data_IF_365718134450
#
_entry.id   IF_365718134450
#
_cell.length_a   1.000
_cell.length_b   1.000
_cell.length_c   1.000
_cell.angle_alpha   90.00
_cell.angle_beta   90.00
_cell.angle_gamma   90.00
#
_symmetry.space_group_name_H-M   'P 1'
#
loop_
_entity.id
_entity.type
_entity.pdbx_description
1 polymer ?
#
# COMPACT_ATOMS: atom_id res chain seq x y z
N UNK A 1 25.51 32.94 -16.16
CA UNK A 1 25.37 31.57 -16.11
C UNK A 1 25.11 30.85 -15.21
N UNK A 2 24.90 30.78 -14.18
CA UNK A 2 24.38 30.01 -12.65
C UNK A 2 22.75 30.51 -12.55
N UNK A 3 22.50 31.73 -13.08
CA UNK A 3 20.70 32.24 -13.00
C UNK A 3 20.27 31.95 -14.45
N UNK A 4 21.14 31.30 -15.42
CA UNK A 4 20.32 30.71 -16.55
C UNK A 4 20.41 29.04 -15.81
N UNK A 5 21.24 28.52 -15.61
CA UNK A 5 21.24 27.09 -15.12
C UNK A 5 20.04 27.12 -14.04
N UNK A 6 19.76 27.72 -13.20
CA UNK A 6 18.75 27.90 -12.45
C UNK A 6 17.14 28.06 -12.57
N UNK A 7 17.20 28.88 -14.30
CA UNK A 7 16.13 28.84 -14.59
C UNK A 7 15.77 27.91 -15.61
N UNK A 8 16.48 27.32 -16.50
CA UNK A 8 16.64 25.92 -17.02
C UNK A 8 16.03 24.69 -16.21
N UNK A 9 16.83 24.48 -14.75
CA UNK A 9 16.50 23.34 -13.92
C UNK A 9 14.91 23.65 -13.08
N UNK A 10 14.54 24.86 -13.23
CA UNK A 10 13.24 25.59 -12.86
C UNK A 10 12.23 24.92 -13.80
N UNK A 11 12.65 25.43 -14.95
CA UNK A 11 11.43 24.70 -16.21
C UNK A 11 11.48 23.44 -16.20
N UNK A 12 12.77 22.99 -15.98
CA UNK A 12 12.62 21.05 -16.24
C UNK A 12 12.04 20.67 -15.53
N UNK A 13 11.86 21.21 -13.90
CA UNK A 13 10.92 20.64 -13.20
C UNK A 13 9.26 20.86 -13.43
N UNK A 14 9.16 22.27 -13.76
CA UNK A 14 7.84 22.49 -13.77
C UNK A 14 7.63 21.34 -14.80
N UNK A 15 7.84 21.00 -16.43
CA UNK A 15 8.10 20.34 -17.41
C UNK A 15 7.63 18.75 -16.72
N UNK A 16 8.56 18.34 -16.15
CA UNK A 16 8.37 16.96 -15.48
C UNK A 16 7.40 16.89 -14.85
N UNK A 17 6.77 18.25 -13.86
CA UNK A 17 5.81 17.85 -13.22
C UNK A 17 4.13 17.72 -14.33
N UNK A 18 4.11 18.77 -15.20
CA UNK A 18 2.94 18.60 -16.32
C UNK A 18 3.31 17.74 -16.83
N UNK A 19 3.93 16.83 -17.41
CA UNK A 19 4.01 15.94 -18.03
C UNK A 19 4.18 13.92 -17.21
N UNK A 20 4.50 14.11 -15.94
CA UNK A 20 4.61 13.29 -14.84
C UNK A 20 3.30 12.26 -14.63
N UNK A 21 3.20 10.90 -14.52
CA UNK A 21 2.03 10.67 -15.00
C UNK A 21 1.54 10.14 -13.84
N UNK A 22 0.53 10.92 -13.05
CA UNK A 22 -0.37 10.87 -11.36
C UNK A 22 -0.29 9.30 -10.96
N UNK A 23 -1.21 8.82 -12.05
CA UNK A 23 -1.63 7.28 -11.70
C UNK A 23 -0.85 6.41 -12.12
N UNK A 24 -0.99 5.70 -10.64
CA UNK A 24 -0.33 4.77 -10.11
C UNK A 24 -0.56 3.74 -8.90
N UNK A 25 -0.06 2.36 -9.17
CA UNK A 25 -0.50 1.65 -8.14
C UNK A 25 1.03 1.54 -7.02
N UNK A 26 0.97 1.66 -5.56
CA UNK A 26 1.84 1.87 -4.74
C UNK A 26 1.40 0.72 -3.66
N UNK A 27 2.97 -0.25 -3.43
CA UNK A 27 2.85 -1.19 -2.22
C UNK A 27 3.08 -0.57 -1.11
N UNK A 28 2.63 -0.65 -0.16
CA UNK A 28 3.12 -0.19 1.32
C UNK A 28 3.25 -1.74 1.61
N UNK A 29 3.90 -1.41 2.67
CA UNK A 29 4.30 -2.40 3.50
C UNK A 29 5.04 -2.47 4.99
N UNK A 30 4.54 -3.19 5.75
CA UNK A 30 5.48 -2.87 7.04
C UNK A 30 4.94 -3.90 8.06
N UNK A 31 5.86 -3.96 9.94
CA UNK A 31 5.55 -4.70 10.43
C UNK A 31 3.69 -4.40 11.11
N UNK A 32 3.51 -4.82 11.95
CA UNK A 32 2.10 -4.49 12.93
C UNK A 32 2.33 -3.14 13.75
N UNK A 33 1.21 -2.13 13.72
CA UNK A 33 2.11 -1.18 14.69
C UNK A 33 2.96 -0.21 13.62
N UNK A 34 3.39 -0.50 12.51
CA UNK A 34 4.32 0.24 11.87
C UNK A 34 3.64 1.76 10.97
N UNK A 35 2.31 1.70 11.25
CA UNK A 35 1.76 3.17 10.99
C UNK A 35 1.10 2.73 9.85
N UNK A 36 0.54 1.75 8.65
CA UNK A 36 0.14 2.01 7.85
C UNK A 36 -1.07 1.85 7.23
N UNK A 37 -1.97 1.94 8.38
CA UNK A 37 -3.52 2.55 8.17
C UNK A 37 -3.43 4.01 8.70
N UNK A 38 -1.95 4.79 9.39
CA UNK A 38 -2.23 6.38 9.30
C UNK A 38 -2.16 6.91 8.06
N UNK A 39 -0.95 5.72 7.51
CA UNK A 39 -0.17 6.45 6.13
C UNK A 39 -1.86 6.75 5.02
N UNK A 40 -2.19 5.43 5.24
CA UNK A 40 -3.63 5.26 3.93
C UNK A 40 -4.45 6.83 4.50
N UNK A 41 -4.96 6.87 5.53
CA UNK A 41 -5.91 8.06 6.14
C UNK A 41 -5.24 9.04 5.78
N UNK A 42 -3.66 9.68 6.00
CA UNK A 42 -3.14 10.72 5.59
C UNK A 42 -3.24 10.87 3.68
N UNK A 43 -3.25 9.47 3.34
CA UNK A 43 -2.98 10.08 1.72
C UNK A 43 -4.71 10.22 1.39
N UNK A 44 -5.92 9.46 2.12
CA UNK A 44 -7.47 10.09 1.89
C UNK A 44 -7.67 11.49 1.94
N UNK A 45 -6.81 11.62 3.10
CA UNK A 45 -7.26 13.44 3.45
C UNK A 45 -6.29 14.28 2.34
N UNK A 46 -5.49 13.79 1.77
CA UNK A 46 -4.56 14.67 0.51
C UNK A 46 -5.35 14.60 -0.33
N UNK A 47 -5.61 13.37 -0.95
CA UNK A 47 -6.55 13.41 -2.19
C UNK A 47 -8.38 13.92 -1.92
N UNK A 48 -8.68 13.68 -0.80
CA UNK A 48 -10.05 14.59 -0.80
C UNK A 48 -10.10 16.15 -1.12
N UNK A 49 -8.58 16.72 0.05
CA UNK A 49 -8.59 18.02 -0.48
C UNK A 49 -8.08 18.34 -1.75
N UNK A 50 -7.51 17.98 -2.78
CA UNK A 50 -7.32 18.01 -4.09
C UNK A 50 -9.08 18.14 -4.77
N UNK A 51 -9.86 17.38 -4.44
CA UNK A 51 -11.08 17.24 -5.37
C UNK A 51 -11.21 16.26 -5.80
N UNK A 52 -10.49 15.07 -5.50
CA UNK A 52 -10.60 13.43 -5.38
C UNK A 52 -11.86 12.73 -4.91
N UNK A 53 -12.31 11.46 -5.91
CA UNK A 53 -12.74 10.48 -5.54
C UNK A 53 -12.17 9.54 -4.33
N UNK A 54 -12.46 8.79 -3.64
CA UNK A 54 -11.77 8.35 -2.14
C UNK A 54 -12.49 6.88 -2.30
N UNK A 55 -12.22 6.40 -2.87
CA UNK A 55 -12.72 4.89 -2.04
C UNK A 55 -12.07 3.70 -0.99
N UNK A 56 -12.27 3.16 -0.52
CA UNK A 56 -11.58 1.89 0.57
C UNK A 56 -12.41 0.85 1.16
N UNK A 57 -11.67 -0.14 1.06
CA UNK A 57 -12.65 -1.20 1.81
C UNK A 57 -12.22 -1.50 2.96
N UNK A 58 -11.63 -0.42 4.11
CA UNK A 58 -11.57 -0.52 5.54
C UNK A 58 -13.02 -0.17 6.43
N UNK A 59 -13.63 -0.75 6.86
CA UNK A 59 -15.03 -0.51 7.03
C UNK A 59 -14.82 0.33 8.24
N UNK A 60 -13.74 0.55 8.70
CA UNK A 60 -13.83 1.41 10.53
C UNK A 60 -13.56 3.06 9.75
N UNK A 61 -13.05 3.02 8.88
CA UNK A 61 -12.85 4.53 8.68
C UNK A 61 -13.60 6.09 8.41
N UNK A 62 -13.79 6.76 9.16
CA UNK A 62 -14.39 8.08 9.78
C UNK A 62 -13.62 9.49 9.10
N UNK A 63 -14.00 9.49 7.80
CA UNK A 63 -13.56 10.23 6.71
C UNK A 63 -14.60 10.80 6.05
N UNK A 64 -15.34 12.10 6.57
CA UNK A 64 -16.45 12.47 5.39
C UNK A 64 -15.59 12.56 4.10
N UNK A 65 -16.81 12.56 3.02
CA UNK A 65 -16.26 11.87 1.75
C UNK A 65 -15.49 10.48 1.01
N UNK A 66 -15.36 9.92 1.99
CA UNK A 66 -14.33 8.50 1.94
C UNK A 66 -15.72 7.75 1.33
N UNK A 67 -15.91 6.88 0.51
CA UNK A 67 -16.31 5.92 0.05
C UNK A 67 -16.25 4.49 0.33
N UNK A 68 -16.78 3.58 1.14
CA UNK A 68 -16.63 1.84 1.53
C UNK A 68 -17.04 1.62 0.13
N UNK A 69 -15.77 0.75 -0.36
CA UNK A 69 -16.49 -0.59 -1.19
C UNK A 69 -15.65 -1.90 -0.66
N UNK A 70 -16.17 -2.99 -0.75
CA UNK A 70 -15.54 -4.45 -0.56
C UNK A 70 -14.44 -4.63 -1.70
N UNK A 71 -14.09 -5.43 -1.52
CA UNK A 71 -12.51 -5.72 -2.45
C UNK A 71 -13.32 -6.65 -3.40
N UNK A 72 -14.30 -7.37 -3.22
CA UNK A 72 -15.02 -8.47 -4.33
C UNK A 72 -15.07 -7.71 -5.69
N UNK A 73 -16.14 -6.17 -5.00
CA UNK A 73 -16.51 -5.43 -6.55
C UNK A 73 -15.77 -4.88 -7.06
N UNK A 74 -14.42 -4.99 -6.74
CA UNK A 74 -13.59 -4.33 -7.80
C UNK A 74 -13.15 -4.63 -8.72
N UNK A 75 -13.57 -6.24 -8.93
CA UNK A 75 -13.52 -6.47 -10.30
C UNK A 75 -14.81 -6.41 -11.44
N UNK A 76 -15.66 -5.89 -10.72
CA UNK A 76 -16.39 -5.29 -11.67
C UNK A 76 -16.37 -3.45 -11.23
N UNK A 77 -16.13 -2.92 -10.37
CA UNK A 77 -16.22 -1.83 -10.43
C UNK A 77 -15.60 -0.37 -11.35
N UNK A 78 -16.43 0.16 -11.84
CA UNK A 78 -15.34 1.19 -12.30
C UNK A 78 -15.61 2.52 -11.90
N UNK A 79 -14.69 3.25 -11.61
CA UNK A 79 -14.84 4.16 -10.13
C UNK A 79 -14.51 5.74 -11.38
N UNK A 80 -15.02 6.68 -10.62
CA UNK A 80 -14.91 7.94 -11.80
C UNK A 80 -13.43 8.35 -11.80
N UNK A 81 -13.10 8.98 -12.89
CA UNK A 81 -11.67 9.21 -12.96
C UNK A 81 -11.26 10.30 -11.75
N UNK A 82 -10.10 10.23 -11.70
CA UNK A 82 -9.53 11.39 -10.74
C UNK A 82 -9.90 10.27 -9.41
N UNK A 83 -9.42 8.89 -8.91
CA UNK A 83 -9.84 8.50 -8.14
C UNK A 83 -8.57 7.81 -7.47
N UNK A 84 -8.81 7.84 -6.11
CA UNK A 84 -7.69 7.16 -5.11
C UNK A 84 -8.52 5.60 -4.89
N UNK A 85 -8.00 4.84 -4.71
CA UNK A 85 -8.43 3.39 -3.90
C UNK A 85 -7.26 2.67 -2.99
N UNK A 86 -7.93 3.04 -1.64
CA UNK A 86 -7.06 2.21 -0.85
C UNK A 86 -7.39 0.81 0.02
N UNK A 87 -6.73 0.05 -0.47
CA UNK A 87 -6.93 -1.47 0.19
C UNK A 87 -6.20 -1.75 1.45
N UNK A 88 -6.99 -2.13 2.26
CA UNK A 88 -6.40 -2.90 3.48
C UNK A 88 -5.88 -4.22 3.51
N UNK A 89 -4.53 -4.52 3.95
CA UNK A 89 -4.40 -5.87 4.26
C UNK A 89 -4.36 -7.12 3.03
N UNK A 90 -4.39 -6.76 2.02
CA UNK A 90 -4.51 -7.26 1.03
C UNK A 90 -3.26 -8.99 0.57
N UNK A 91 -2.47 -9.04 1.70
CA UNK A 91 -2.12 -10.54 1.54
C UNK A 91 -3.02 -11.31 2.25
N UNK A 92 -3.99 -11.38 3.17
CA UNK A 92 -5.03 -11.88 3.39
C UNK A 92 -5.84 -12.17 2.66
N UNK A 93 -6.30 -11.72 1.58
CA UNK A 93 -7.56 -11.24 0.49
C UNK A 93 -6.74 -11.69 -1.11
N UNK A 94 -5.31 -11.71 -1.31
CA UNK A 94 -4.88 -11.69 -2.34
C UNK A 94 -3.58 -13.05 -1.85
N UNK A 95 -3.51 -13.96 -1.08
CA UNK A 95 -2.48 -14.88 -0.93
C UNK A 95 -2.30 -15.91 -1.92
N UNK A 96 -0.92 -15.80 -1.85
CA UNK A 96 -0.34 -16.73 -3.02
C UNK A 96 -0.50 -18.08 -2.82
N UNK A 97 -1.21 -19.02 -1.86
CA UNK A 97 -1.86 -20.08 -1.47
C UNK A 97 -2.80 -20.25 -2.59
N UNK A 98 -3.37 -18.96 -2.93
CA UNK A 98 -4.93 -19.36 -3.32
C UNK A 98 -4.43 -19.09 -5.04
N UNK A 99 -3.69 -18.99 -5.34
CA UNK A 99 -3.21 -18.64 -7.15
C UNK A 99 -4.48 -18.90 -8.18
N UNK A 100 -5.23 -20.51 -7.83
CA UNK A 100 -6.35 -20.68 -8.68
C UNK A 100 -7.35 -19.96 -8.78
N UNK A 101 -7.73 -19.10 -7.46
CA UNK A 101 -8.95 -17.94 -6.83
C UNK A 101 -8.96 -16.59 -7.61
N UNK A 102 -7.48 -15.73 -8.20
CA UNK A 102 -7.77 -14.62 -8.25
C UNK A 102 -8.35 -14.18 -9.40
N UNK A 103 -9.47 -13.42 -9.02
CA UNK A 103 -10.43 -13.19 -10.26
C UNK A 103 -9.94 -12.58 -11.04
N UNK A 104 -10.36 -13.22 -12.42
CA UNK A 104 -9.36 -12.29 -13.64
C UNK A 104 -9.60 -10.77 -13.67
N UNK A 105 -11.00 -10.18 -13.38
CA UNK A 105 -11.75 -8.97 -13.51
C UNK A 105 -10.55 -7.93 -11.82
N UNK A 106 -10.26 -8.80 -11.49
CA UNK A 106 -9.04 -8.03 -10.26
C UNK A 106 -8.04 -7.94 -11.24
N UNK A 107 -7.31 -8.89 -11.38
CA UNK A 107 -6.04 -8.50 -12.10
C UNK A 107 -6.40 -7.37 -13.01
N UNK A 108 -7.50 -7.36 -13.47
CA UNK A 108 -7.55 -6.16 -14.76
C UNK A 108 -7.59 -4.59 -14.40
N UNK A 109 -8.11 -5.04 -13.14
CA UNK A 109 -8.66 -3.54 -12.34
C UNK A 109 -7.49 -2.73 -12.39
N UNK A 110 -6.20 -3.93 -11.40
CA UNK A 110 -4.76 -3.50 -11.02
C UNK A 110 -4.05 -3.25 -12.68
N UNK A 111 -4.38 -3.81 -13.40
CA UNK A 111 -3.78 -3.58 -14.50
C UNK A 111 -3.86 -2.10 -15.44
N UNK A 112 -5.14 -2.18 -15.60
CA UNK A 112 -5.88 -0.73 -15.75
C UNK A 112 -6.25 0.74 -15.51
N UNK A 113 -5.56 0.19 -14.03
CA UNK A 113 -5.66 1.24 -13.15
C UNK A 113 -5.15 3.01 -13.98
N UNK A 114 -4.10 3.05 -14.61
CA UNK A 114 -3.87 4.43 -15.64
C UNK A 114 -4.77 4.54 -16.19
N UNK A 115 -5.53 3.46 -16.80
CA UNK A 115 -6.19 3.80 -17.89
C UNK A 115 -7.55 4.41 -17.74
N UNK A 116 -7.84 4.06 -16.21
CA UNK A 116 -9.28 4.45 -15.14
C UNK A 116 -8.68 5.43 -14.85
N UNK A 117 -7.47 6.59 -15.03
CA UNK A 117 -7.21 7.49 -14.22
C UNK A 117 -7.28 7.58 -12.95
N UNK A 118 -7.22 6.06 -11.76
CA UNK A 118 -6.56 5.70 -10.67
C UNK A 118 -5.30 5.89 -10.24
N UNK A 119 -5.46 6.25 -9.14
CA UNK A 119 -4.24 5.37 -8.07
C UNK A 119 -4.48 4.39 -6.92
N UNK A 120 -4.01 3.64 -6.95
CA UNK A 120 -4.38 2.59 -6.38
C UNK A 120 -3.07 2.69 -5.12
N UNK A 121 -3.76 2.40 -3.79
CA UNK A 121 -2.78 1.92 -2.56
C UNK A 121 -3.03 1.03 -1.82
N UNK A 122 -2.24 0.07 -1.90
CA UNK A 122 -2.37 -0.95 -0.79
C UNK A 122 -1.37 -1.41 -0.05
N UNK A 123 -1.73 -2.07 1.36
CA UNK A 123 -1.27 -2.37 2.23
C UNK A 123 -1.04 -4.11 2.30
N UNK A 124 0.01 -4.17 2.94
CA UNK A 124 0.04 -5.21 3.66
C UNK A 124 1.13 -5.29 5.03
N UNK A 125 1.04 -6.95 5.81
CA UNK A 125 2.14 -6.99 6.88
C UNK A 125 2.82 -7.35 6.69
N UNK A 126 3.34 -8.59 5.37
CA UNK A 126 4.61 -9.10 4.76
C UNK A 126 4.77 -8.39 2.97
N UNK A 127 5.95 -8.44 2.73
CA UNK A 127 6.05 -8.54 1.52
C UNK A 127 5.73 -10.12 0.35
N UNK A 128 4.73 -10.44 1.61
CA UNK A 128 3.84 -11.85 0.99
C UNK A 128 2.65 -11.41 0.19
N UNK A 129 2.89 -10.70 -0.57
CA UNK A 129 1.45 -10.74 -1.93
C UNK A 129 1.96 -11.37 -3.05
N UNK A 130 0.85 -11.66 -4.11
CA UNK A 130 1.26 -12.34 -4.73
C UNK A 130 1.79 -11.95 -5.79
N UNK A 131 2.89 -12.60 -6.46
CA UNK A 131 4.43 -12.12 -7.51
C UNK A 131 3.37 -11.13 -8.47
N UNK A 132 2.05 -11.49 -9.21
CA UNK A 132 1.67 -10.80 -9.92
C UNK A 132 1.17 -9.38 -9.10
N UNK A 133 0.22 -9.22 -8.54
CA UNK A 133 0.06 -7.78 -8.06
C UNK A 133 1.51 -7.36 -7.93
N UNK A 134 2.31 -7.47 -7.20
CA UNK A 134 3.60 -6.67 -6.85
C UNK A 134 4.19 -6.45 -8.27
N UNK A 135 3.93 -7.21 -9.70
CA UNK A 135 4.57 -6.74 -10.86
C UNK A 135 3.94 -6.12 -11.28
N UNK A 136 2.72 -5.51 -11.06
CA UNK A 136 1.52 -4.48 -11.09
C UNK A 136 2.30 -3.21 -10.45
N UNK A 137 2.74 -3.24 -9.58
CA UNK A 137 2.98 -1.61 -8.61
C UNK A 137 3.86 -0.69 -9.35
N UNK A 138 4.02 0.04 -9.26
CA UNK A 138 4.95 1.32 -9.72
C UNK A 138 5.61 1.92 -8.55
N UNK A 139 5.63 1.61 -7.53
CA UNK A 139 6.33 1.97 -6.34
C UNK A 139 6.19 1.00 -5.22
N UNK A 140 7.32 1.05 -4.27
CA UNK A 140 7.04 0.28 -3.37
C UNK A 140 7.47 1.25 -1.62
N UNK A 141 6.77 0.94 -0.89
CA UNK A 141 7.02 1.94 0.38
C UNK A 141 7.00 1.35 1.58
N UNK A 142 8.08 0.97 2.09
CA UNK A 142 8.34 0.30 3.49
C UNK A 142 7.74 1.59 4.77
N UNK A 143 6.88 1.12 5.37
CA UNK A 143 6.60 1.74 6.55
C UNK A 143 7.10 1.51 8.05
N UNK A 144 7.96 2.28 9.06
CA UNK A 144 8.61 1.71 10.23
C UNK A 144 8.20 3.07 10.92
N UNK A 145 7.88 2.25 12.40
CA UNK A 145 7.79 3.03 13.50
C UNK A 145 8.56 3.53 14.29
N UNK A 146 8.81 5.10 14.38
CA UNK A 146 9.46 5.21 15.13
C UNK A 146 8.95 5.73 16.93
N UNK A 147 8.92 4.65 17.53
CA UNK A 147 8.59 4.93 19.18
C UNK A 147 6.57 4.26 18.32
N UNK A 148 5.66 4.97 19.42
CA UNK A 148 4.48 5.04 18.83
C UNK A 148 3.86 6.46 18.56
N UNK A 149 4.72 7.08 18.23
CA UNK A 149 4.12 8.77 17.72
C UNK A 149 4.95 9.19 16.35
N UNK A 150 5.80 8.38 15.41
CA UNK A 150 6.10 8.62 14.21
C UNK A 150 6.32 7.51 13.05
N UNK A 151 5.51 7.73 12.18
CA UNK A 151 6.13 6.91 10.88
C UNK A 151 7.08 7.28 9.83
N UNK A 152 8.22 6.71 9.58
CA UNK A 152 9.14 7.04 8.27
C UNK A 152 8.49 5.47 6.99
N UNK A 153 8.23 6.57 6.43
CA UNK A 153 7.88 6.28 4.98
C UNK A 153 9.22 6.38 4.27
N UNK A 154 9.66 4.80 3.49
CA UNK A 154 10.91 4.85 3.34
C UNK A 154 10.41 4.13 1.91
N UNK A 155 10.56 5.02 0.57
CA UNK A 155 10.64 4.80 -0.34
C UNK A 155 11.36 3.70 -1.58
N UNK A 156 11.06 2.70 -1.91
CA UNK A 156 12.09 1.39 -2.11
C UNK A 156 11.76 1.49 -3.66
N UNK A 157 13.39 1.77 -4.84
CA UNK A 157 13.33 1.75 -6.04
C UNK A 157 13.69 0.25 -6.52
N UNK A 158 12.75 -0.27 -7.64
CA UNK A 158 13.14 -1.34 -8.16
C UNK A 158 13.96 -1.12 -9.36
N UNK A 159 14.84 -1.45 -9.58
CA UNK A 159 16.00 -1.82 -10.61
C UNK A 159 16.26 -2.86 -11.17
N UNK A 160 16.03 -3.13 -12.81
CA UNK A 160 15.91 -4.63 -13.30
C UNK A 160 17.74 -4.70 -13.56
N UNK A 161 18.06 -6.04 -13.21
CA UNK A 161 19.82 -6.12 -13.54
C UNK A 161 19.56 -7.34 -14.18
N UNK A 162 20.19 -7.52 -15.20
CA UNK A 162 20.94 -8.60 -16.45
C UNK A 162 21.61 -8.85 -15.90
N UNK A 163 21.75 -10.45 -15.53
CA UNK A 163 22.89 -10.97 -15.14
C UNK A 163 23.02 -11.63 -16.76
N UNK A 164 24.78 -11.19 -16.73
CA UNK A 164 25.13 -12.17 -17.98
C UNK A 164 25.25 -13.55 -17.79
N UNK A 165 24.81 -14.05 -19.22
CA UNK A 165 24.79 -15.78 -19.22
C UNK A 165 26.22 -16.36 -18.72
N UNK A 166 26.17 -17.05 -17.52
CA UNK A 166 27.71 -18.29 -17.06
C UNK A 166 27.28 -19.23 -17.89
N UNK A 167 28.05 -20.30 -17.97
CA UNK A 167 28.32 -21.37 -18.51
C UNK A 167 27.21 -22.50 -17.93
N UNK A 168 26.77 -22.36 -16.98
CA UNK A 168 25.29 -23.06 -16.13
C UNK A 168 24.28 -22.78 -16.13
N UNK A 169 24.38 -21.04 -16.10
CA UNK A 169 22.92 -20.47 -16.12
C UNK A 169 22.42 -19.50 -17.51
N UNK A 170 21.28 -19.81 -17.75
CA UNK A 170 20.25 -19.06 -18.84
C UNK A 170 21.03 -17.31 -18.03
N UNK A 171 20.78 -15.91 -19.01
CA UNK A 171 20.58 -15.30 -18.92
C UNK A 171 19.49 -14.76 -17.90
N UNK A 172 19.35 -14.29 -16.50
CA UNK A 172 18.34 -13.75 -16.03
C UNK A 172 18.30 -12.50 -15.42
N UNK A 173 16.94 -12.12 -15.62
CA UNK A 173 16.39 -11.05 -15.22
C UNK A 173 16.29 -11.13 -13.88
N UNK A 174 17.12 -10.41 -13.04
CA UNK A 174 16.85 -10.51 -11.48
C UNK A 174 16.09 -8.60 -11.54
N UNK A 175 15.29 -8.71 -10.36
CA UNK A 175 15.26 -7.72 -9.49
C UNK A 175 16.17 -7.07 -8.56
N UNK A 176 16.40 -5.95 -8.51
CA UNK A 176 17.04 -5.51 -7.39
C UNK A 176 16.38 -4.56 -6.75
N UNK A 177 16.29 -4.51 -5.21
CA UNK A 177 15.39 -3.24 -4.45
C UNK A 177 16.16 -2.77 -4.11
N UNK A 178 16.53 -1.57 -3.43
CA UNK A 178 17.06 -0.18 -2.89
C UNK A 178 16.83 0.56 -2.33
N UNK A 179 16.55 1.04 -1.59
CA UNK A 179 16.08 2.30 -1.12
C UNK A 179 16.24 3.50 -1.52
N UNK A 180 15.20 4.48 -1.40
CA UNK A 180 15.41 5.74 -2.60
C UNK A 180 16.40 6.36 -1.46
N UNK A 181 16.71 7.74 -2.03
CA UNK A 181 17.64 8.07 -1.27
C UNK A 181 16.98 9.33 -0.04
N UNK A 182 18.15 9.35 0.78
CA UNK A 182 17.18 9.68 2.49
C UNK A 182 16.69 11.11 2.25
N UNK A 183 16.57 11.92 1.22
CA UNK A 183 15.76 13.09 0.66
C UNK A 183 14.24 12.73 -0.22
N UNK A 184 14.14 11.56 -0.25
CA UNK A 184 12.77 10.97 -0.74
C UNK A 184 12.13 10.16 0.38
N UNK A 185 12.54 10.33 1.76
CA UNK A 185 11.57 10.17 3.02
C UNK A 185 10.87 10.66 3.32
N UNK A 186 9.52 10.63 3.86
CA UNK A 186 8.99 11.34 4.68
C UNK A 186 8.33 10.39 5.88
N UNK A 187 8.53 11.88 7.18
CA UNK A 187 8.58 11.66 7.98
C UNK A 187 6.76 11.69 8.95
N UNK A 188 6.20 10.98 9.72
CA UNK A 188 4.49 12.05 10.10
C UNK A 188 4.52 11.47 10.92
N UNK A 189 3.40 12.38 11.96
CA UNK A 189 2.93 12.20 13.09
C UNK A 189 1.65 11.29 13.02
N UNK A 190 2.13 9.90 13.69
CA UNK A 190 0.70 9.14 14.25
C UNK A 190 -0.68 9.55 14.51
N UNK A 191 -0.42 10.23 15.53
CA UNK A 191 -1.81 10.35 16.84
C UNK A 191 -2.45 11.42 15.84
N UNK A 192 -1.59 12.07 14.79
CA UNK A 192 -3.19 13.27 14.39
C UNK A 192 -3.98 12.49 13.36
N UNK A 193 -3.94 10.85 13.21
CA UNK A 193 -5.09 10.31 12.31
C UNK A 193 -5.69 9.18 13.06
N UNK A 194 -5.57 8.83 14.21
CA UNK A 194 -6.08 7.76 15.63
C UNK A 194 -7.19 8.09 15.41
N UNK A 195 -7.83 9.22 15.28
CA UNK A 195 -9.56 9.73 15.43
C UNK A 195 -10.33 9.12 14.52
N UNK A 196 -9.57 8.86 12.94
CA UNK A 196 -10.27 8.61 11.79
C UNK A 196 -10.67 6.97 11.40
N UNK A 197 -9.94 6.22 12.55
CA UNK A 197 -9.56 4.84 12.29
C UNK A 197 -9.78 4.02 13.43
N UNK A 198 -10.22 2.91 13.51
CA UNK A 198 -9.82 2.16 14.34
C UNK A 198 -9.13 0.78 14.38
N UNK A 199 -7.75 1.14 14.75
CA UNK A 199 -7.00 -0.01 14.41
C UNK A 199 -6.95 -1.34 15.23
N UNK A 200 -7.86 -1.34 16.14
CA UNK A 200 -8.50 -2.77 17.00
C UNK A 200 -9.93 -3.07 16.41
N UNK A 201 -10.28 -2.75 15.26
CA UNK A 201 -11.56 -3.19 14.72
C UNK A 201 -11.12 -4.34 14.43
N UNK A 202 -12.39 -5.55 14.81
CA UNK A 202 -12.08 -6.82 14.24
C UNK A 202 -13.53 -6.97 13.51
N UNK A 203 -13.42 -8.36 12.48
CA UNK A 203 -14.37 -8.80 11.83
C UNK A 203 -15.54 -9.52 12.79
N UNK A 204 -16.47 -9.57 12.89
CA UNK A 204 -17.38 -10.44 14.13
C UNK A 204 -16.79 -11.69 13.88
N UNK A 205 -16.59 -12.58 14.89
CA UNK A 205 -16.06 -13.42 15.04
C UNK A 205 -17.29 -14.77 15.89
N UNK A 206 -16.91 -15.61 15.72
CA UNK A 206 -18.29 -16.44 16.46
C UNK A 206 -17.52 -16.53 17.40
N UNK A 207 -18.23 -16.68 18.68
CA UNK A 207 -18.04 -17.40 20.29
C UNK A 207 -17.58 -18.82 20.46
N UNK A 208 -16.74 -18.87 20.81
CA UNK A 208 -16.11 -20.18 20.96
C UNK A 208 -16.43 -20.92 22.25
N UNK A 209 -17.08 -21.49 22.90
CA UNK A 209 -17.30 -21.76 24.39
C UNK A 209 -15.96 -22.43 24.73
N UNK A 210 -15.03 -21.95 25.81
CA UNK A 210 -14.39 -22.19 26.23
C UNK A 210 -14.88 -22.58 27.93
N UNK A 211 -13.63 -23.50 28.74
CA UNK A 211 -13.70 -23.95 29.66
C UNK A 211 -12.76 -23.41 30.14
N UNK A 212 -12.79 -22.67 31.84
CA UNK A 212 -11.89 -22.82 32.74
C UNK A 212 -11.63 -23.57 33.69
N UNK A 213 -10.35 -23.66 34.22
CA UNK A 213 -10.01 -24.69 34.76
C UNK A 213 -9.56 -23.90 35.65
N UNK A 214 -10.93 -24.32 36.91
CA UNK A 214 -10.91 -23.68 38.26
C UNK A 214 -10.43 -23.71 39.10
N UNK A 215 -9.24 -24.69 39.34
CA UNK A 215 -8.13 -24.81 40.41
C UNK A 215 -7.14 -25.81 40.00
N UNK A 216 -5.66 -25.46 40.42
CA UNK A 216 -4.77 -26.08 40.34
C UNK A 216 -5.05 -27.59 40.76
N UNK A 217 -4.43 -28.75 40.03
CA UNK A 217 -4.48 -30.47 40.47
C UNK A 217 -3.78 -29.94 42.24
N UNK A 218 -4.75 -30.31 43.32
CA UNK A 218 -3.72 -30.31 44.45
C UNK A 218 -2.41 -31.94 44.22
N UNK A 219 -1.62 -31.33 44.66
CA UNK A 219 -0.58 -32.63 44.55
C UNK A 219 -1.15 -33.51 45.53
N UNK A 220 -1.69 -34.52 45.67
CA UNK A 220 -1.29 -35.81 46.36
C UNK A 220 -0.05 -36.41 46.89
N UNK A 221 0.22 -35.66 48.10
CA UNK A 221 1.34 -36.50 48.75
C UNK A 221 1.20 -37.94 48.81
#
# INVERSE_FOLDING_TARGET
MVIAALIILALLLLLNRKYSNPYKCVFIFGKKGAGKSCYMVRQMHRYLRKGWHVYTDMADVRIPGVRIIPVQALASFRPEPKSLVCLDEVGITMDNRNYKSFPPGLRDFFKYARKMKLVIIMNSQAYDVDKKVRDTTDSMILLQSIGALFCVARPIRRSITLTAPSAEAESRIADTLRFAPLLSWRIYYMPAYFRYFDSLAMPPRAEVPFRMVDSEPRHAR
#
